data_IF_250716502382
#
_entry.id   IF_250716502382
#
_cell.length_a   1.000
_cell.length_b   1.000
_cell.length_c   1.000
_cell.angle_alpha   90.00
_cell.angle_beta   90.00
_cell.angle_gamma   90.00
#
_symmetry.space_group_name_H-M   'P 1'
#
loop_
_entity.id
_entity.type
_entity.pdbx_description
1 polymer ?
#
# COMPACT_ATOMS: atom_id res chain seq x y z
N UNK A 1 -16.13 2.93 -9.92
CA UNK A 1 -15.56 3.90 -8.68
C UNK A 1 -16.21 3.51 -7.24
N UNK A 2 -17.38 2.73 -7.50
CA UNK A 2 -18.07 2.05 -5.85
C UNK A 2 -17.79 1.48 -5.18
N UNK A 3 -16.47 0.96 -5.88
CA UNK A 3 -15.52 -0.10 -4.77
C UNK A 3 -13.94 0.27 -4.42
N UNK A 4 -13.88 1.24 -4.88
CA UNK A 4 -12.24 1.83 -4.65
C UNK A 4 -12.03 3.09 -3.97
N UNK A 5 -11.76 3.53 -3.05
CA UNK A 5 -12.00 4.44 -2.37
C UNK A 5 -10.37 5.37 -2.45
N UNK A 6 -10.31 6.17 -3.62
CA UNK A 6 -8.59 6.93 -3.51
C UNK A 6 -8.49 8.09 -2.67
N UNK A 7 -7.38 8.21 -2.48
CA UNK A 7 -6.77 8.83 -1.40
C UNK A 7 -5.90 9.39 -2.10
N UNK A 8 -5.19 11.00 -1.97
CA UNK A 8 -4.30 11.52 -2.48
C UNK A 8 -4.01 12.89 -1.53
N UNK A 9 -2.95 12.86 -0.80
CA UNK A 9 -2.67 14.36 -0.21
C UNK A 9 -2.04 15.51 -1.00
N UNK A 10 -1.93 15.36 -2.37
CA UNK A 10 -1.20 16.30 -3.06
C UNK A 10 -0.21 17.02 -3.04
N UNK A 11 0.33 16.38 -2.31
CA UNK A 11 1.76 17.30 -1.31
C UNK A 11 2.97 17.45 -2.44
N UNK A 12 2.51 15.96 -3.52
CA UNK A 12 3.48 16.03 -4.55
C UNK A 12 3.38 16.95 -5.97
N UNK A 13 2.14 17.57 -5.56
CA UNK A 13 1.59 18.01 -6.87
C UNK A 13 2.48 19.75 -7.11
N UNK A 14 2.33 20.19 -8.18
CA UNK A 14 1.87 19.87 -9.46
C UNK A 14 2.93 18.93 -10.52
N UNK A 15 2.55 18.18 -10.45
CA UNK A 15 3.50 16.72 -11.59
C UNK A 15 2.78 17.49 -12.74
N UNK A 16 4.04 17.86 -13.00
CA UNK A 16 3.09 18.16 -14.41
C UNK A 16 2.45 17.71 -15.12
N UNK A 17 1.38 17.45 -15.81
CA UNK A 17 0.41 16.66 -16.32
C UNK A 17 1.03 16.32 -17.59
N UNK A 18 2.41 17.34 -18.26
CA UNK A 18 2.88 16.75 -19.30
C UNK A 18 4.09 15.40 -19.19
N UNK A 19 4.48 15.58 -17.75
CA UNK A 19 4.98 14.38 -17.76
C UNK A 19 5.17 12.90 -17.69
N UNK A 20 3.57 13.10 -16.97
CA UNK A 20 2.54 11.85 -17.81
C UNK A 20 2.12 11.89 -18.57
N UNK A 21 2.84 12.06 -20.00
CA UNK A 21 1.94 12.17 -21.26
C UNK A 21 2.84 11.07 -21.99
N UNK A 22 2.45 9.94 -20.99
CA UNK A 22 2.02 8.86 -22.32
C UNK A 22 1.46 8.87 -22.68
N UNK A 23 1.01 8.35 -24.20
CA UNK A 23 -0.06 8.57 -24.96
C UNK A 23 -1.20 7.41 -24.31
N UNK A 24 -1.96 7.43 -23.16
CA UNK A 24 -3.20 7.32 -23.06
C UNK A 24 -4.11 7.86 -23.79
N UNK A 25 -4.12 7.31 -25.30
CA UNK A 25 -4.70 7.58 -26.52
C UNK A 25 -6.53 8.65 -25.87
N UNK A 26 -7.10 7.92 -26.44
CA UNK A 26 -8.03 9.02 -25.87
C UNK A 26 -8.86 8.34 -24.53
N UNK A 27 -8.48 7.78 -23.76
CA UNK A 27 -8.52 7.76 -21.97
C UNK A 27 -7.67 8.51 -21.32
N UNK A 28 -7.50 9.51 -21.50
CA UNK A 28 -6.98 10.39 -20.55
C UNK A 28 -7.84 11.66 -20.34
N UNK A 29 -8.86 12.01 -21.31
CA UNK A 29 -9.77 12.74 -20.78
C UNK A 29 -11.06 12.39 -20.29
N UNK A 30 -10.97 10.57 -20.30
CA UNK A 30 -12.06 9.90 -19.39
C UNK A 30 -11.52 9.84 -18.15
N UNK A 31 -10.28 9.45 -17.81
CA UNK A 31 -9.79 9.19 -16.65
C UNK A 31 -9.80 10.42 -16.12
N UNK A 32 -9.54 11.66 -16.60
CA UNK A 32 -9.23 12.99 -15.76
C UNK A 32 -10.45 13.19 -15.78
N UNK A 33 -11.59 13.05 -16.14
CA UNK A 33 -13.05 12.97 -15.79
C UNK A 33 -13.64 12.34 -15.00
N UNK A 34 -13.35 11.10 -14.89
CA UNK A 34 -14.67 10.23 -14.41
C UNK A 34 -13.82 9.71 -12.87
N UNK A 35 -11.99 9.52 -13.12
CA UNK A 35 -11.30 9.27 -11.77
C UNK A 35 -10.64 10.32 -10.67
N UNK A 36 -10.13 11.51 -11.03
CA UNK A 36 -9.89 12.43 -10.09
C UNK A 36 -10.50 13.33 -9.20
N UNK A 37 -12.10 13.71 -10.18
CA UNK A 37 -13.18 14.18 -9.22
C UNK A 37 -13.59 13.63 -7.57
N UNK A 38 -12.92 12.03 -8.01
CA UNK A 38 -13.67 10.95 -6.86
C UNK A 38 -12.05 10.81 -5.80
N UNK A 39 -11.80 11.16 -6.50
CA UNK A 39 -10.14 11.35 -5.28
C UNK A 39 -10.56 12.42 -3.78
N UNK A 40 -10.49 11.61 -2.38
CA UNK A 40 -10.91 11.86 -1.32
C UNK A 40 -9.01 12.76 -1.49
N UNK A 41 -9.59 14.12 -1.16
CA UNK A 41 -8.30 14.69 -0.02
C UNK A 41 -7.79 14.50 1.13
N UNK A 42 -6.93 13.80 1.44
CA UNK A 42 -6.50 13.26 3.21
C UNK A 42 -5.61 12.92 3.32
N UNK A 43 -5.18 12.93 4.56
CA UNK A 43 -3.74 12.39 4.87
C UNK A 43 -3.87 10.72 5.20
N UNK A 44 -3.24 9.51 4.21
CA UNK A 44 -2.47 8.23 4.34
C UNK A 44 -3.14 7.60 5.41
N UNK A 45 -3.01 8.56 6.84
CA UNK A 45 -3.56 7.89 7.82
C UNK A 45 -4.92 8.19 8.35
N UNK A 46 -5.50 9.42 7.96
CA UNK A 46 -6.16 10.07 8.64
C UNK A 46 -8.03 9.08 7.64
N UNK A 47 -7.31 8.79 6.61
CA UNK A 47 -8.52 8.07 5.52
C UNK A 47 -8.86 6.71 6.50
N UNK A 48 -8.31 5.59 7.27
CA UNK A 48 -8.34 4.80 8.05
C UNK A 48 -9.39 5.58 9.51
N UNK A 49 -10.06 6.55 9.48
CA UNK A 49 -10.51 6.93 10.82
C UNK A 49 -12.48 6.69 10.10
N UNK A 50 -12.12 6.77 8.95
CA UNK A 50 -13.59 6.57 8.13
C UNK A 50 -14.23 4.79 8.42
N UNK A 51 -14.65 4.66 8.78
CA UNK A 51 -15.32 3.14 9.39
C UNK A 51 -15.37 2.55 7.77
N UNK A 52 -15.84 3.19 6.86
CA UNK A 52 -16.37 2.96 5.57
C UNK A 52 -15.45 2.26 5.16
N UNK A 53 -13.74 2.10 5.46
CA UNK A 53 -12.72 1.96 5.01
C UNK A 53 -12.58 -0.16 5.96
N UNK A 54 -13.46 -0.34 6.73
CA UNK A 54 -12.91 -1.27 7.42
C UNK A 54 -13.69 -2.23 6.73
N UNK A 55 -12.23 -3.62 6.56
CA UNK A 55 -12.35 -5.04 5.62
C UNK A 55 -11.99 -4.67 4.27
N UNK A 56 -11.60 -3.70 4.00
CA UNK A 56 -11.28 -3.17 2.50
C UNK A 56 -9.53 -3.69 2.26
N UNK A 57 -9.11 -3.64 1.15
CA UNK A 57 -7.89 -4.22 0.86
C UNK A 57 -7.41 -2.76 0.93
N UNK A 58 -6.01 -2.83 1.25
CA UNK A 58 -5.26 -1.55 0.93
C UNK A 58 -4.37 -1.61 -0.42
N UNK A 59 -4.70 -0.92 -0.96
CA UNK A 59 -3.40 -0.54 -2.77
C UNK A 59 -2.48 0.39 -1.87
N UNK A 60 -1.81 0.09 -2.09
CA UNK A 60 -0.72 1.04 -2.01
C UNK A 60 0.55 1.15 -3.94
N UNK A 61 0.39 2.27 -4.07
CA UNK A 61 1.51 2.38 -5.42
C UNK A 61 1.78 3.59 -5.63
N UNK A 62 3.40 3.22 -5.76
CA UNK A 62 4.55 3.99 -5.58
C UNK A 62 4.89 4.61 -4.75
N UNK A 63 4.61 4.38 -3.22
CA UNK A 63 5.16 5.39 -2.32
C UNK A 63 6.12 5.84 -2.17
N UNK A 64 6.43 6.99 -1.66
CA UNK A 64 7.52 7.77 -2.06
C UNK A 64 8.83 6.88 -0.52
N UNK A 65 10.19 6.91 -0.72
CA UNK A 65 10.89 6.30 0.52
C UNK A 65 10.37 7.08 1.43
N UNK A 66 10.78 6.51 2.80
CA UNK A 66 10.21 7.45 4.11
C UNK A 66 9.08 6.39 5.18
N UNK A 67 8.58 7.51 5.74
CA UNK A 67 7.57 6.92 7.03
C UNK A 67 6.37 6.79 6.23
N UNK A 68 6.13 7.25 5.44
CA UNK A 68 4.16 7.11 4.37
C UNK A 68 3.74 5.69 4.40
N UNK A 69 4.62 4.63 3.70
CA UNK A 69 4.19 3.83 3.47
C UNK A 69 3.96 2.91 5.31
N UNK A 70 5.01 2.46 6.24
CA UNK A 70 4.71 2.08 6.93
C UNK A 70 3.50 2.64 7.92
N UNK A 71 3.29 3.96 8.40
CA UNK A 71 2.45 4.96 9.22
C UNK A 71 1.24 4.26 8.39
N UNK A 72 0.92 4.45 6.94
CA UNK A 72 -0.11 4.16 6.31
C UNK A 72 -0.39 2.52 6.65
N UNK A 73 0.12 1.59 6.66
CA UNK A 73 0.03 0.06 6.65
C UNK A 73 -0.11 -0.12 8.55
N UNK A 74 0.60 0.54 9.45
CA UNK A 74 -0.15 1.23 10.68
C UNK A 74 -1.57 1.39 11.33
N UNK A 75 -1.94 2.29 9.95
CA UNK A 75 -3.02 3.02 10.16
C UNK A 75 -4.17 2.13 9.78
N UNK A 76 -4.06 1.50 8.94
CA UNK A 76 -5.16 0.53 8.39
C UNK A 76 -4.90 -0.96 9.26
N UNK A 77 -3.61 -1.41 9.54
CA UNK A 77 -3.91 -2.75 10.88
C UNK A 77 -5.17 -1.89 11.88
N UNK A 78 -4.61 -1.13 12.62
CA UNK A 78 -5.02 -0.28 14.04
C UNK A 78 -6.58 -0.91 13.76
N UNK A 79 -6.75 -0.10 12.66
CA UNK A 79 -8.51 0.29 12.30
C UNK A 79 -9.35 -0.91 12.54
N UNK A 80 -9.06 -2.15 11.86
CA UNK A 80 -9.75 -3.36 12.64
C UNK A 80 -8.74 -4.55 12.07
N UNK A 81 -9.26 -5.74 12.56
CA UNK A 81 -8.75 -7.08 12.60
C UNK A 81 -9.25 -7.36 11.25
N UNK A 82 -10.40 -6.78 10.61
CA UNK A 82 -10.72 -7.04 9.00
C UNK A 82 -9.96 -6.61 8.04
N UNK A 83 -8.72 -5.80 8.21
CA UNK A 83 -8.18 -5.31 7.37
C UNK A 83 -6.48 -6.10 7.32
N UNK A 84 -6.58 -6.97 6.75
CA UNK A 84 -5.54 -7.77 6.23
C UNK A 84 -5.28 -8.19 4.80
N UNK A 85 -5.24 -7.57 3.87
CA UNK A 85 -4.67 -7.71 2.87
C UNK A 85 -4.46 -6.50 2.11
N UNK A 86 -2.82 -6.56 2.31
CA UNK A 86 -2.04 -5.03 1.50
C UNK A 86 -1.59 -5.37 -0.03
N UNK A 87 -1.52 -4.88 -0.94
CA UNK A 87 -1.66 -4.66 -2.07
C UNK A 87 -0.43 -3.52 -2.65
N UNK A 88 0.67 -4.10 -3.00
CA UNK A 88 1.73 -2.81 -3.02
C UNK A 88 2.33 -3.07 -4.24
N UNK A 89 2.26 -1.99 -4.99
CA UNK A 89 2.56 -2.03 -6.68
C UNK A 89 4.19 -0.96 -6.58
N UNK A 90 5.10 -1.44 -7.09
CA UNK A 90 6.15 -1.04 -6.99
C UNK A 90 7.63 -1.34 -7.04
N UNK A 91 9.08 -1.00 -7.42
CA UNK A 91 9.69 -1.69 -6.90
C UNK A 91 10.05 -2.47 -5.59
N UNK A 92 10.66 -3.71 -5.86
CA UNK A 92 10.90 -4.65 -4.21
C UNK A 92 12.09 -3.69 -3.83
N UNK A 93 12.55 -4.54 -2.52
CA UNK A 93 13.45 -4.26 -1.26
C UNK A 93 14.57 -3.22 -1.95
N UNK A 94 15.18 -2.37 -1.93
CA UNK A 94 16.45 -1.78 -2.47
C UNK A 94 16.18 -0.78 -3.61
N UNK A 95 14.51 -1.01 -4.34
CA UNK A 95 14.46 0.18 -5.05
C UNK A 95 14.20 1.29 -4.82
N UNK A 96 13.48 2.45 -5.70
CA UNK A 96 13.25 3.61 -5.77
C UNK A 96 11.91 4.09 -4.80
N UNK A 97 10.69 3.14 -4.81
CA UNK A 97 9.63 3.14 -3.91
C UNK A 97 9.22 2.26 -2.50
N UNK A 98 9.25 2.87 -1.28
CA UNK A 98 9.14 2.59 0.06
C UNK A 98 11.01 2.66 0.26
N UNK A 99 11.05 2.16 1.32
CA UNK A 99 12.28 1.93 1.70
C UNK A 99 13.02 0.59 2.51
N UNK A 100 14.08 0.38 2.81
CA UNK A 100 14.16 -1.22 3.69
C UNK A 100 13.97 -1.25 4.82
N UNK A 101 13.02 -0.02 5.38
CA UNK A 101 12.51 0.01 6.86
C UNK A 101 10.68 -0.84 6.71
N UNK A 102 10.23 -0.20 5.22
CA UNK A 102 8.90 -0.75 5.25
C UNK A 102 9.22 -2.14 4.89
N UNK A 103 10.12 -2.78 4.12
CA UNK A 103 9.69 -4.12 3.84
C UNK A 103 10.68 -4.96 4.91
N UNK A 104 11.53 -4.22 5.88
CA UNK A 104 11.64 -4.76 7.72
C UNK A 104 10.82 -4.94 8.19
N UNK A 105 9.54 -3.87 8.28
CA UNK A 105 8.28 -3.88 9.01
C UNK A 105 7.71 -4.85 8.34
N UNK A 106 7.37 -4.91 6.87
CA UNK A 106 6.52 -6.37 6.65
C UNK A 106 6.76 -7.77 6.91
N UNK A 107 8.32 -8.00 6.59
CA UNK A 107 9.04 -8.97 7.06
C UNK A 107 9.00 -9.64 8.94
N UNK A 108 9.40 -8.25 9.20
CA UNK A 108 9.56 -8.92 10.93
C UNK A 108 8.43 -8.20 11.49
N UNK A 109 7.50 -8.05 10.95
CA UNK A 109 6.04 -7.56 12.14
C UNK A 109 5.50 -8.81 13.50
N UNK A 110 6.02 -7.79 14.16
CA UNK A 110 5.51 -7.91 15.40
C UNK A 110 4.38 -7.06 15.96
N UNK A 111 3.29 -6.87 15.97
CA UNK A 111 2.56 -6.11 16.98
C UNK A 111 2.89 -6.18 18.24
N UNK A 112 3.91 -5.39 18.36
CA UNK A 112 3.96 -5.44 20.20
C UNK A 112 3.27 -5.57 21.14
N UNK A 113 2.94 -6.61 21.79
CA UNK A 113 1.85 -6.08 22.87
C UNK A 113 2.71 -6.67 23.43
N UNK A 114 3.34 -5.70 24.45
CA UNK A 114 3.80 -5.71 25.62
C UNK A 114 4.70 -7.00 25.86
N UNK A 115 6.05 -6.67 25.72
CA UNK A 115 6.86 -7.53 26.37
C UNK A 115 6.94 -8.30 27.53
N UNK A 116 6.50 -9.50 27.49
CA UNK A 116 6.57 -10.87 28.72
C UNK A 116 5.04 -11.25 28.72
N UNK A 117 4.12 -11.30 27.33
CA UNK A 117 2.90 -12.18 27.11
C UNK A 117 3.10 -12.87 25.96
N UNK A 118 2.89 -14.30 25.86
CA UNK A 118 2.59 -15.46 25.02
C UNK A 118 2.02 -14.64 24.01
N UNK A 119 1.73 -13.47 23.26
CA UNK A 119 0.89 -13.04 23.14
C UNK A 119 0.73 -13.29 21.21
N UNK A 120 -0.15 -13.66 20.62
CA UNK A 120 -0.04 -14.03 19.48
C UNK A 120 0.59 -12.56 18.53
N UNK A 121 1.83 -13.24 17.66
CA UNK A 121 2.53 -12.05 16.54
C UNK A 121 1.52 -12.54 15.25
N UNK A 122 1.30 -10.88 14.94
CA UNK A 122 0.57 -10.94 14.01
C UNK A 122 1.65 -10.49 12.45
N UNK A 123 1.83 -11.42 11.70
CA UNK A 123 3.30 -11.09 10.36
C UNK A 123 2.27 -11.11 8.85
N UNK A 124 2.95 -9.93 8.16
CA UNK A 124 3.14 -10.20 6.93
C UNK A 124 3.23 -11.28 6.43
N UNK A 125 2.46 -12.16 5.21
CA UNK A 125 2.58 -12.95 4.29
C UNK A 125 2.74 -13.03 3.41
N UNK A 126 3.95 -13.04 2.42
CA UNK A 126 3.86 -12.71 1.05
C UNK A 126 3.13 -13.43 0.30
N UNK A 127 1.32 -13.61 -0.44
CA UNK A 127 0.81 -14.79 -1.11
C UNK A 127 1.32 -14.26 -2.46
N UNK A 128 1.59 -13.43 -3.29
CA UNK A 128 1.35 -13.25 -4.96
C UNK A 128 2.93 -12.24 -5.14
N UNK A 129 3.93 -12.87 -6.12
CA UNK A 129 4.25 -11.80 -6.46
C UNK A 129 3.94 -11.97 -7.99
N UNK A 130 3.49 -10.53 -8.58
CA UNK A 130 3.75 -10.41 -10.11
C UNK A 130 4.27 -9.57 -10.86
N UNK A 131 5.17 -9.96 -11.83
CA UNK A 131 6.09 -9.19 -12.83
C UNK A 131 4.78 -7.79 -13.39
N UNK A 132 5.08 -6.69 -13.37
CA UNK A 132 4.07 -5.78 -13.73
C UNK A 132 4.73 -5.55 -15.25
N UNK A 133 4.00 -4.82 -16.31
CA UNK A 133 5.07 -4.46 -17.42
C UNK A 133 5.47 -3.09 -17.08
N UNK A 134 6.52 -2.84 -18.00
CA UNK A 134 7.72 -1.86 -17.48
C UNK A 134 6.76 -0.44 -17.76
N UNK A 135 6.92 0.36 -17.46
CA UNK A 135 6.26 1.82 -17.60
C UNK A 135 7.29 2.58 -19.18
N UNK A 136 6.95 1.69 -20.03
CA UNK A 136 8.14 2.17 -21.31
C UNK A 136 9.08 1.24 -21.46
N UNK A 137 9.90 1.26 -23.11
CA UNK A 137 10.51 0.19 -23.41
C UNK A 137 11.65 -0.58 -22.92
N UNK A 138 12.14 0.44 -21.92
CA UNK A 138 13.44 -0.33 -21.18
C UNK A 138 14.01 0.25 -19.83
N UNK A 139 12.95 0.87 -18.88
CA UNK A 139 12.52 1.37 -17.72
C UNK A 139 11.72 0.61 -16.79
N UNK A 140 12.52 0.17 -15.65
CA UNK A 140 11.09 -0.05 -15.09
C UNK A 140 11.39 -1.93 -14.27
N UNK A 141 11.54 -2.09 -13.01
CA UNK A 141 11.13 -3.13 -12.76
C UNK A 141 10.12 -3.72 -11.21
N UNK A 142 8.80 -3.06 -11.80
CA UNK A 142 8.23 -2.95 -10.82
C UNK A 142 6.83 -4.17 -11.14
N UNK A 143 6.65 -4.32 -9.68
CA UNK A 143 5.97 -5.74 -9.42
C UNK A 143 4.73 -5.08 -8.20
N UNK A 144 3.72 -6.40 -8.62
CA UNK A 144 2.81 -6.20 -7.53
C UNK A 144 2.67 -7.44 -6.29
N UNK A 145 2.77 -6.50 -5.07
CA UNK A 145 2.78 -8.03 -4.24
C UNK A 145 1.43 -7.98 -3.60
N UNK A 146 0.88 -8.90 -3.12
CA UNK A 146 0.11 -9.51 -2.03
C UNK A 146 0.50 -9.66 -1.04
N UNK A 147 0.21 -8.90 0.09
CA UNK A 147 0.69 -9.81 1.42
C UNK A 147 -0.70 -9.95 1.95
N UNK A 148 -1.21 -11.04 2.53
CA UNK A 148 -1.91 -10.85 3.83
C UNK A 148 -1.36 -11.40 5.40
N UNK A 149 -2.24 -10.31 6.07
CA UNK A 149 -1.79 -10.88 7.80
C UNK A 149 -2.40 -11.64 7.92
N UNK A 150 -1.29 -12.49 8.97
CA UNK A 150 -1.83 -13.89 9.54
C UNK A 150 -1.70 -13.94 10.98
N UNK A 151 -2.46 -14.18 12.22
CA UNK A 151 -1.91 -14.13 13.57
C UNK A 151 -1.31 -15.43 13.76
N UNK A 152 -0.30 -15.69 14.24
CA UNK A 152 0.47 -16.53 14.13
C UNK A 152 0.65 -16.99 16.04
N UNK A 153 0.26 -17.89 16.40
CA UNK A 153 0.17 -18.26 17.80
C UNK A 153 1.25 -18.81 18.05
N UNK A 154 1.86 -18.49 19.31
CA UNK A 154 3.08 -19.08 19.68
C UNK A 154 2.69 -20.46 20.03
N UNK A 155 3.12 -21.48 19.03
CA UNK A 155 3.35 -22.45 20.00
C UNK A 155 3.34 -23.67 18.29
N UNK A 156 4.60 -24.06 17.81
CA UNK A 156 4.69 -25.32 17.78
C UNK A 156 5.99 -25.91 17.26
N UNK A 157 6.41 -25.89 18.92
CA UNK A 157 8.45 -26.46 18.91
C UNK A 157 8.30 -27.63 19.50
N UNK A 158 8.04 -28.36 18.47
CA UNK A 158 8.37 -29.86 19.26
C UNK A 158 9.87 -30.35 19.04
#
# INVERSE_FOLDING_TARGET
FEYVLAYDDYSSLPMNPHIYAYPVGDLRDEVEASFYPHVRRGSHVDAFKDASNEGRILLMVYPPPGPMAIETVRAYMVQSAQNDTLVYVGEGRGGANADNAFFDFLEGCTVEVEENTSSPRTVWVLQHLLDLAPFGHDKGFERMFVFRRTVQNASDGN
#
